data_IF_365779888623
#
_entry.id   IF_365779888623
#
_cell.length_a   1.000
_cell.length_b   1.000
_cell.length_c   1.000
_cell.angle_alpha   90.00
_cell.angle_beta   90.00
_cell.angle_gamma   90.00
#
_symmetry.space_group_name_H-M   'P 1'
#
loop_
_entity.id
_entity.type
_entity.pdbx_description
1 polymer ?
#
# COMPACT_ATOMS: atom_id res chain seq x y z
N UNK A 1 15.39 -13.53 -21.57
CA UNK A 1 16.18 -12.62 -21.08
C UNK A 1 14.95 -11.96 -20.21
N UNK A 2 14.82 -11.93 -18.98
CA UNK A 2 13.75 -11.44 -18.14
C UNK A 2 14.09 -10.57 -17.64
N UNK A 3 14.27 -9.14 -18.10
CA UNK A 3 14.30 -8.18 -17.39
C UNK A 3 13.57 -7.86 -16.30
N UNK A 4 14.16 -8.20 -15.05
CA UNK A 4 13.51 -7.75 -13.30
C UNK A 4 14.24 -6.42 -13.21
N UNK A 5 12.96 -5.32 -13.21
CA UNK A 5 13.10 -4.30 -12.78
C UNK A 5 13.90 -4.01 -11.79
N UNK A 6 15.01 -2.95 -11.29
CA UNK A 6 15.97 -3.09 -9.98
C UNK A 6 15.13 -1.81 -9.41
N UNK A 7 14.05 -1.31 -10.27
CA UNK A 7 13.48 -0.13 -9.49
C UNK A 7 11.98 -0.69 -8.69
N UNK A 8 11.43 -0.18 -7.04
CA UNK A 8 10.33 -0.42 -6.97
C UNK A 8 9.49 0.29 -7.65
N UNK A 9 8.17 0.03 -7.45
CA UNK A 9 6.78 0.26 -7.77
C UNK A 9 6.12 0.31 -6.37
N UNK A 10 5.83 1.53 -6.12
CA UNK A 10 4.92 2.09 -5.29
C UNK A 10 3.33 2.78 -5.59
N UNK A 11 2.53 1.98 -5.41
CA UNK A 11 1.01 2.56 -5.48
C UNK A 11 0.34 3.36 -4.62
N UNK A 12 0.11 4.85 -4.71
CA UNK A 12 -0.35 5.60 -3.92
C UNK A 12 -1.74 5.78 -4.01
N UNK A 13 -2.96 5.75 -2.93
CA UNK A 13 -3.77 5.78 -3.11
C UNK A 13 -4.52 7.27 -2.04
N UNK A 14 -4.52 8.41 -2.90
CA UNK A 14 -5.00 9.42 -1.72
C UNK A 14 -6.07 10.24 -2.98
N UNK A 15 -6.45 11.55 -2.46
CA UNK A 15 -6.31 12.75 -3.67
C UNK A 15 -5.70 12.39 -5.00
N UNK A 16 -4.76 12.45 -4.56
CA UNK A 16 -3.72 12.75 -5.73
C UNK A 16 -3.18 11.47 -6.68
N UNK A 17 -3.93 10.41 -6.34
CA UNK A 17 -3.71 8.96 -7.53
C UNK A 17 -2.42 9.06 -7.43
N UNK A 18 -1.21 8.18 -7.09
CA UNK A 18 0.19 8.56 -7.03
C UNK A 18 0.79 6.84 -7.82
N UNK A 19 1.71 6.98 -8.39
CA UNK A 19 2.88 6.30 -8.68
C UNK A 19 4.48 6.76 -8.81
N UNK A 20 5.04 6.11 -7.68
CA UNK A 20 6.19 5.95 -7.27
C UNK A 20 6.76 4.87 -8.21
N UNK A 21 7.92 5.33 -8.85
CA UNK A 21 9.12 4.65 -8.94
C UNK A 21 10.57 4.73 -8.44
N UNK A 22 11.27 3.79 -7.77
CA UNK A 22 11.97 3.91 -6.67
C UNK A 22 12.77 3.77 -7.46
N UNK A 23 14.59 4.37 -7.08
CA UNK A 23 16.08 3.80 -7.85
C UNK A 23 16.53 2.76 -6.46
N UNK A 24 17.50 1.91 -7.29
CA UNK A 24 17.54 0.93 -6.28
C UNK A 24 18.62 1.25 -4.92
N UNK A 25 18.79 2.80 -4.67
CA UNK A 25 19.68 3.11 -3.33
C UNK A 25 18.58 4.07 -3.08
N UNK A 26 17.22 3.80 -3.22
CA UNK A 26 16.25 4.43 -2.76
C UNK A 26 16.12 6.54 -2.52
N UNK A 27 17.32 6.40 -3.39
CA UNK A 27 17.76 8.23 -2.88
C UNK A 27 17.21 9.19 -4.34
N UNK A 28 16.49 8.07 -5.45
CA UNK A 28 15.85 8.71 -6.17
C UNK A 28 14.46 8.71 -6.16
N UNK A 29 13.16 9.26 -5.94
CA UNK A 29 11.72 8.85 -6.54
C UNK A 29 11.18 9.82 -7.19
N UNK A 30 10.75 9.02 -8.39
CA UNK A 30 9.95 9.64 -8.87
C UNK A 30 8.65 9.28 -9.19
N UNK A 31 7.43 10.48 -8.73
CA UNK A 31 6.40 10.08 -8.17
C UNK A 31 4.80 10.58 -9.37
N UNK A 32 4.31 10.11 -10.15
CA UNK A 32 3.75 10.67 -10.89
C UNK A 32 2.54 10.57 -10.35
N UNK A 33 1.96 12.13 -10.21
CA UNK A 33 0.27 12.28 -9.64
C UNK A 33 -0.52 12.93 -10.39
N UNK A 34 -1.44 12.15 -10.06
CA UNK A 34 -3.10 12.96 -11.10
C UNK A 34 -3.73 13.33 -10.06
N UNK A 35 -4.05 14.64 -10.24
CA UNK A 35 -5.12 15.55 -9.91
C UNK A 35 -6.02 16.20 -11.08
N UNK A 36 -7.09 15.91 -9.76
CA UNK A 36 -8.51 17.29 -10.63
C UNK A 36 -7.76 18.16 -10.87
N UNK A 37 -7.26 19.38 -9.93
CA UNK A 37 -6.42 20.33 -10.29
C UNK A 37 -6.03 20.98 -11.24
N UNK A 38 -6.61 21.27 -12.69
CA UNK A 38 -5.99 21.72 -14.24
C UNK A 38 -4.81 22.93 -13.53
N UNK A 39 -5.21 23.29 -13.00
CA UNK A 39 -3.62 24.57 -12.40
C UNK A 39 -2.54 23.77 -12.18
N UNK A 40 -2.52 22.64 -11.88
CA UNK A 40 -1.42 21.91 -11.91
C UNK A 40 -0.77 21.01 -12.92
N UNK A 41 -1.85 20.92 -14.09
CA UNK A 41 -1.01 20.13 -14.93
C UNK A 41 0.05 20.84 -15.44
N UNK A 42 0.87 19.62 -15.78
CA UNK A 42 2.52 19.91 -15.83
C UNK A 42 3.58 20.28 -15.00
N UNK A 43 2.66 20.79 -13.29
CA UNK A 43 4.07 20.92 -12.74
C UNK A 43 4.62 19.68 -12.23
N UNK A 44 5.60 20.15 -12.24
CA UNK A 44 7.17 19.81 -11.72
C UNK A 44 7.61 20.12 -10.22
N UNK A 45 7.60 19.34 -9.40
CA UNK A 45 8.18 19.65 -7.83
C UNK A 45 9.50 18.32 -7.70
N UNK A 46 10.71 19.43 -7.35
CA UNK A 46 12.00 18.50 -7.16
C UNK A 46 12.10 19.35 -5.54
N UNK A 47 11.96 18.26 -4.54
CA UNK A 47 12.47 18.43 -3.51
C UNK A 47 13.50 17.57 -2.92
N UNK A 48 14.66 17.45 -1.71
CA UNK A 48 15.89 16.19 -2.01
C UNK A 48 16.39 17.30 -0.75
N UNK A 49 17.74 16.37 -0.75
CA UNK A 49 18.50 16.47 0.81
C UNK A 49 19.04 15.84 1.05
N UNK A 50 20.36 15.74 1.55
CA UNK A 50 21.45 14.44 2.02
C UNK A 50 21.75 13.87 0.74
N UNK A 51 21.43 13.95 -0.35
CA UNK A 51 21.85 12.89 -1.56
C UNK A 51 20.24 12.08 -1.57
N UNK A 52 19.39 12.60 -1.16
CA UNK A 52 18.11 12.36 -1.98
C UNK A 52 17.65 13.21 -2.84
N UNK A 53 17.04 12.31 -3.84
CA UNK A 53 15.89 13.18 -4.91
C UNK A 53 14.59 12.74 -4.43
N UNK A 54 13.61 13.88 -4.37
CA UNK A 54 12.02 13.42 -4.28
C UNK A 54 11.66 14.78 -5.88
N UNK A 55 10.93 14.02 -6.75
CA UNK A 55 10.74 14.36 -8.02
C UNK A 55 8.73 14.13 -7.98
N UNK A 56 8.28 14.79 -8.27
CA UNK A 56 6.99 14.90 -8.53
C UNK A 56 6.24 15.29 -9.64
N UNK A 57 5.88 14.72 -10.29
CA UNK A 57 5.32 15.42 -12.08
C UNK A 57 3.99 15.41 -11.33
N UNK A 58 3.02 16.44 -11.80
CA UNK A 58 1.40 16.53 -11.37
C UNK A 58 0.93 16.17 -13.26
N UNK A 59 0.05 15.49 -13.52
CA UNK A 59 -0.92 15.50 -14.19
C UNK A 59 -2.20 15.99 -14.02
N UNK A 60 -3.08 16.81 -14.81
CA UNK A 60 -4.68 16.90 -14.68
C UNK A 60 -5.16 15.49 -15.10
N UNK A 61 -6.33 15.44 -14.85
CA UNK A 61 -7.44 14.25 -15.01
C UNK A 61 -8.74 14.97 -14.44
N UNK A 62 -9.84 14.69 -15.40
CA UNK A 62 -11.25 14.33 -14.98
C UNK A 62 -11.55 13.52 -14.58
N UNK A 63 -10.64 12.08 -14.57
CA UNK A 63 -11.35 11.22 -14.09
C UNK A 63 -10.02 10.24 -13.12
N UNK A 64 -9.15 10.66 -12.28
CA UNK A 64 -7.71 10.36 -11.47
C UNK A 64 -7.97 9.40 -11.02
N UNK A 65 -9.42 8.15 -10.93
CA UNK A 65 -9.25 7.18 -10.47
C UNK A 65 -8.66 6.14 -11.59
N UNK A 66 -9.60 6.41 -12.55
CA UNK A 66 -9.96 5.46 -13.53
C UNK A 66 -8.41 5.59 -14.54
N UNK A 67 -7.79 7.13 -14.63
CA UNK A 67 -6.70 7.19 -15.38
C UNK A 67 -5.51 6.44 -14.22
N UNK A 68 -5.73 6.51 -13.55
CA UNK A 68 -4.41 5.88 -12.72
C UNK A 68 -4.79 4.16 -12.59
N UNK A 69 -5.93 3.68 -12.68
CA UNK A 69 -5.97 2.18 -12.91
C UNK A 69 -5.41 1.74 -14.18
N UNK A 70 -5.29 2.43 -15.22
CA UNK A 70 -4.99 2.48 -16.67
C UNK A 70 -3.16 2.69 -16.38
N UNK A 71 -3.10 3.33 -15.78
CA UNK A 71 -1.46 3.92 -15.68
C UNK A 71 -0.54 2.76 -14.86
N UNK A 72 -1.29 2.28 -14.09
CA UNK A 72 -1.00 1.43 -12.86
C UNK A 72 -0.52 -0.01 -13.97
N UNK A 73 -1.90 -0.38 -14.53
CA UNK A 73 -1.87 -1.55 -15.41
C UNK A 73 -0.55 -1.31 -16.55
N UNK A 74 -0.20 -0.56 -16.92
CA UNK A 74 0.74 -0.72 -18.13
C UNK A 74 1.91 -0.50 -17.20
N UNK A 75 2.60 0.52 -15.83
CA UNK A 75 3.77 0.33 -15.44
C UNK A 75 4.11 -1.27 -15.20
N UNK A 76 2.67 -1.76 -14.52
CA UNK A 76 3.29 -3.28 -14.00
C UNK A 76 3.15 -4.19 -15.51
N UNK A 77 3.06 -3.85 -16.54
CA UNK A 77 3.57 -4.54 -17.82
C UNK A 77 4.80 -4.13 -18.40
N UNK A 78 5.25 -3.20 -18.25
CA UNK A 78 6.66 -2.66 -18.24
C UNK A 78 7.72 -3.31 -17.11
N UNK A 79 7.18 -2.97 -16.01
CA UNK A 79 8.30 -3.77 -15.51
C UNK A 79 8.32 -5.30 -14.86
N UNK A 80 6.97 -5.79 -15.60
CA UNK A 80 6.91 -7.58 -15.57
C UNK A 80 6.68 -8.04 -14.42
N UNK A 81 6.19 -7.48 -13.65
CA UNK A 81 5.37 -7.10 -12.09
C UNK A 81 4.24 -7.46 -11.90
N UNK A 82 3.99 -8.89 -11.21
CA UNK A 82 2.71 -9.54 -10.13
C UNK A 82 2.78 -8.91 -9.38
N UNK A 83 3.66 -8.58 -8.19
CA UNK A 83 4.12 -8.29 -6.74
C UNK A 83 4.45 -6.70 -7.04
N UNK A 84 3.66 -5.52 -6.30
CA UNK A 84 4.02 -4.56 -6.00
C UNK A 84 4.59 -4.45 -4.92
N UNK A 85 5.82 -3.57 -4.56
CA UNK A 85 6.91 -3.03 -3.52
C UNK A 85 5.77 -2.83 -2.37
N UNK A 86 4.97 -1.52 -2.65
CA UNK A 86 4.57 -0.76 -1.41
C UNK A 86 3.32 -0.27 -2.22
N UNK A 87 2.25 -0.37 -1.27
CA UNK A 87 0.79 0.11 -0.84
C UNK A 87 0.87 0.70 -0.16
N UNK A 88 0.20 2.24 -0.54
CA UNK A 88 0.32 3.34 0.33
C UNK A 88 -1.18 3.36 -0.19
N UNK A 89 -2.15 3.65 0.96
CA UNK A 89 -3.64 3.57 0.74
C UNK A 89 -3.98 4.71 1.86
N UNK A 90 -4.41 6.46 1.68
CA UNK A 90 -5.43 6.77 2.99
C UNK A 90 -6.92 6.44 2.28
N UNK A 91 -7.52 5.66 3.43
CA UNK A 91 -8.63 4.78 3.13
C UNK A 91 -9.91 5.99 3.21
N UNK A 92 -9.78 7.05 3.67
CA UNK A 92 -10.62 8.06 3.98
C UNK A 92 -10.62 9.20 2.89
N UNK A 93 -10.04 8.95 1.99
CA UNK A 93 -9.93 9.95 0.84
C UNK A 93 -10.61 10.07 -0.04
N UNK A 94 -11.16 8.50 -0.28
CA UNK A 94 -11.70 7.93 -1.93
C UNK A 94 -13.04 7.29 -1.31
N UNK A 95 -13.55 7.63 -0.06
CA UNK A 95 -14.30 6.56 0.53
C UNK A 95 -15.29 5.23 -0.64
N UNK A 96 -16.02 6.56 -1.54
CA UNK A 96 -16.79 6.14 -2.50
C UNK A 96 -16.07 5.21 -3.56
N UNK A 97 -14.55 5.33 -3.79
CA UNK A 97 -13.78 4.28 -4.55
C UNK A 97 -13.29 3.56 -4.05
N UNK A 98 -12.93 3.13 -3.15
CA UNK A 98 -12.54 2.34 -2.43
C UNK A 98 -12.73 0.37 -2.60
N UNK A 99 -13.75 0.64 -2.69
CA UNK A 99 -14.28 -1.30 -3.08
C UNK A 99 -13.86 -1.38 -4.79
N UNK A 100 -13.98 -0.53 -5.93
CA UNK A 100 -13.49 -0.04 -7.20
C UNK A 100 -12.09 -0.30 -7.38
N UNK A 101 -11.36 0.42 -6.44
CA UNK A 101 -9.18 0.26 -6.42
C UNK A 101 -9.55 -0.81 -5.90
N UNK A 102 -10.22 -1.41 -4.47
CA UNK A 102 -9.90 -2.85 -4.71
C UNK A 102 -9.41 -4.13 -5.43
N UNK A 103 -10.75 -3.97 -5.87
CA UNK A 103 -11.57 -5.02 -6.89
C UNK A 103 -10.22 -5.03 -8.07
N UNK A 104 -9.45 -3.57 -8.52
CA UNK A 104 -8.71 -3.35 -9.33
C UNK A 104 -7.61 -3.63 -9.06
N UNK A 105 -6.95 -3.45 -7.94
CA UNK A 105 -6.19 -3.99 -7.08
C UNK A 105 -6.11 -5.51 -7.17
N UNK A 106 -6.84 -6.54 -6.40
CA UNK A 106 -7.00 -8.00 -6.48
C UNK A 106 -7.06 -8.68 -7.75
N UNK A 107 -6.87 -7.58 -9.05
CA UNK A 107 -7.54 -8.34 -10.33
C UNK A 107 -6.15 -7.91 -11.49
N UNK A 108 -5.75 -7.63 -10.67
CA UNK A 108 -3.97 -6.59 -11.25
C UNK A 108 -2.69 -7.38 -10.74
N UNK A 109 -2.95 -7.52 -9.63
CA UNK A 109 -1.76 -7.81 -8.78
C UNK A 109 -2.08 -8.65 -7.70
N UNK A 110 -0.94 -9.71 -7.73
CA UNK A 110 -1.04 -10.84 -7.31
C UNK A 110 -0.98 -11.19 -5.37
N UNK A 111 0.42 -9.58 -5.27
CA UNK A 111 0.33 -8.99 -4.03
C UNK A 111 1.17 -8.12 -3.67
N UNK A 112 1.57 -8.08 -2.57
CA UNK A 112 2.14 -7.05 -1.83
C UNK A 112 2.95 -6.95 -1.33
N UNK A 113 4.09 -6.59 -1.04
CA UNK A 113 5.37 -6.64 0.05
C UNK A 113 5.15 -6.02 1.36
N UNK A 114 4.87 -4.41 0.96
CA UNK A 114 4.89 -3.74 2.12
C UNK A 114 3.09 -2.95 1.92
N UNK A 115 2.51 -3.04 2.80
CA UNK A 115 0.98 -2.20 2.87
C UNK A 115 0.48 -1.22 3.90
N UNK A 116 0.51 -0.22 3.51
CA UNK A 116 0.15 0.96 4.37
C UNK A 116 -0.99 1.41 4.22
N UNK A 117 -2.27 1.10 4.73
CA UNK A 117 -3.26 1.79 5.20
C UNK A 117 -3.45 2.59 5.86
N UNK A 118 -3.84 3.95 6.01
CA UNK A 118 -4.10 5.34 6.31
C UNK A 118 -5.32 5.67 6.84
N UNK A 119 -5.80 6.11 7.67
CA UNK A 119 -6.57 7.18 7.85
C UNK A 119 -6.05 8.60 8.34
N UNK A 120 -6.52 9.52 7.79
CA UNK A 120 -6.18 11.02 8.11
C UNK A 120 -7.05 11.84 9.22
N UNK A 121 -8.65 11.23 8.78
CA UNK A 121 -9.44 12.16 9.85
C UNK A 121 -10.01 10.76 11.09
N UNK A 122 -9.76 10.93 12.37
CA UNK A 122 -10.37 10.14 13.19
C UNK A 122 -11.85 9.67 13.20
N UNK A 123 -12.54 10.84 12.83
CA UNK A 123 -14.08 10.87 12.51
C UNK A 123 -14.61 9.56 11.37
N UNK A 124 -13.69 9.32 10.05
CA UNK A 124 -14.04 8.82 9.33
C UNK A 124 -14.56 7.31 9.61
N UNK A 125 -15.58 7.22 9.40
CA UNK A 125 -16.08 5.37 9.04
C UNK A 125 -14.65 4.69 7.97
N UNK A 126 -13.88 4.04 8.32
CA UNK A 126 -13.42 2.87 6.75
C UNK A 126 -13.20 1.21 7.66
N UNK A 127 -13.82 0.99 8.40
CA UNK A 127 -13.94 -0.14 8.92
C UNK A 127 -14.27 -1.20 7.75
N UNK A 128 -15.24 -1.00 6.97
CA UNK A 128 -15.92 -2.33 6.18
C UNK A 128 -14.76 -2.05 5.12
N UNK A 129 -14.20 -1.00 4.41
CA UNK A 129 -12.92 -1.18 3.49
C UNK A 129 -11.79 -1.34 3.55
N UNK A 130 -11.14 -1.47 5.24
CA UNK A 130 -10.07 -1.95 5.51
C UNK A 130 -10.22 -3.46 5.75
N UNK A 131 -11.17 -4.02 5.97
CA UNK A 131 -11.70 -5.19 5.94
C UNK A 131 -12.13 -5.55 4.67
N UNK A 132 -12.32 -5.34 4.15
CA UNK A 132 -12.80 -5.95 2.66
C UNK A 132 -10.99 -5.67 1.49
N UNK A 133 -10.28 -4.81 2.45
CA UNK A 133 -8.73 -4.82 1.54
C UNK A 133 -7.90 -5.95 2.05
N UNK A 134 -8.23 -6.11 3.27
CA UNK A 134 -6.98 -6.83 4.23
C UNK A 134 -7.55 -8.49 4.16
N UNK A 135 -8.91 -8.55 3.42
CA UNK A 135 -9.55 -10.08 2.86
C UNK A 135 -8.88 -10.21 1.57
N UNK A 136 -8.58 -9.04 0.74
CA UNK A 136 -8.78 -9.36 -0.91
C UNK A 136 -7.74 -9.24 -1.28
N UNK A 137 -6.91 -8.63 -0.68
CA UNK A 137 -4.96 -8.56 -0.50
C UNK A 137 -4.08 -9.46 -0.19
N UNK A 138 -2.69 -9.91 -1.12
CA UNK A 138 -1.72 -10.93 -0.20
C UNK A 138 -0.90 -10.04 0.31
N UNK A 139 -0.70 -9.98 1.22
CA UNK A 139 0.59 -8.87 1.98
C UNK A 139 1.39 -9.75 2.35
N UNK A 140 2.86 -9.46 1.69
CA UNK A 140 4.09 -10.56 2.12
C UNK A 140 4.92 -10.08 3.06
N UNK A 141 5.30 -9.34 3.48
CA UNK A 141 6.24 -8.66 4.18
C UNK A 141 5.88 -8.13 5.27
N UNK A 142 5.22 -6.64 5.20
CA UNK A 142 4.95 -5.91 6.20
C UNK A 142 3.31 -5.45 5.69
N UNK A 143 2.75 -5.22 7.00
CA UNK A 143 1.85 -4.50 7.15
C UNK A 143 1.88 -3.38 8.62
N UNK A 144 1.64 -2.48 7.83
CA UNK A 144 2.29 -1.05 8.71
C UNK A 144 0.29 -0.33 8.95
N UNK A 145 -0.30 -0.92 9.69
CA UNK A 145 -2.03 0.01 10.21
C UNK A 145 -2.23 1.21 11.10
N UNK A 146 -2.51 1.79 10.68
CA UNK A 146 -2.78 3.03 11.28
C UNK A 146 -4.29 3.51 11.21
N UNK A 147 -5.01 2.68 10.73
CA UNK A 147 -6.32 2.68 11.31
C UNK A 147 -6.72 2.65 12.66
N UNK A 148 -7.83 3.52 12.61
CA UNK A 148 -8.48 3.41 14.27
C UNK A 148 -9.98 2.11 13.77
N UNK A 149 -9.85 1.05 13.69
CA UNK A 149 -10.97 0.29 13.51
C UNK A 149 -11.67 0.01 14.77
N UNK A 150 -13.10 0.08 14.35
CA UNK A 150 -13.53 -0.05 16.11
C UNK A 150 -14.51 -1.55 16.14
N UNK A 151 -14.61 -1.89 15.17
CA UNK A 151 -15.12 -3.30 14.88
C UNK A 151 -14.79 -3.90 13.74
N UNK A 152 -13.54 -4.76 13.77
CA UNK A 152 -13.65 -5.93 12.92
C UNK A 152 -13.07 -6.91 13.28
N UNK A 153 -13.20 -8.50 12.51
CA UNK A 153 -13.22 -9.42 12.57
C UNK A 153 -11.48 -9.68 11.63
N UNK A 154 -10.45 -9.49 12.24
CA UNK A 154 -9.70 -10.33 11.38
C UNK A 154 -9.07 -11.88 11.38
N UNK A 155 -9.37 -12.25 9.87
CA UNK A 155 -8.50 -14.17 10.37
C UNK A 155 -7.05 -13.87 10.27
N UNK A 156 -6.18 -14.79 11.27
CA UNK A 156 -5.04 -14.36 11.36
C UNK A 156 -4.21 -15.43 10.07
N UNK A 157 -5.14 -15.88 9.53
CA UNK A 157 -4.45 -16.38 8.24
C UNK A 157 -4.19 -15.51 7.15
N UNK A 158 -4.56 -14.42 7.41
CA UNK A 158 -3.65 -13.15 6.89
C UNK A 158 -2.81 -12.46 6.86
N UNK A 159 -2.27 -12.98 8.10
CA UNK A 159 -0.80 -12.57 8.97
C UNK A 159 0.20 -13.53 9.41
N UNK A 160 -0.08 -14.72 8.83
CA UNK A 160 1.06 -15.53 9.39
C UNK A 160 2.39 -15.53 8.86
N UNK A 161 2.43 -15.21 7.73
CA UNK A 161 3.73 -14.79 7.21
C UNK A 161 4.33 -13.55 7.29
N UNK A 162 3.62 -12.66 7.62
CA UNK A 162 4.14 -11.15 7.37
C UNK A 162 5.70 -11.40 8.46
N UNK A 163 6.90 -10.85 8.25
CA UNK A 163 8.22 -10.07 8.90
C UNK A 163 7.57 -8.83 9.99
N UNK A 164 6.76 -7.87 9.28
CA UNK A 164 6.50 -6.75 10.13
C UNK A 164 4.98 -6.39 10.66
N UNK A 165 4.44 -6.55 11.02
CA UNK A 165 3.02 -6.56 11.37
C UNK A 165 3.02 -4.92 12.71
N UNK A 166 2.33 -4.03 12.13
CA UNK A 166 2.52 -2.29 13.28
C UNK A 166 1.32 -2.29 13.24
N UNK A 167 0.19 -1.70 14.31
CA UNK A 167 -0.78 -1.43 14.06
C UNK A 167 -0.69 -0.95 15.62
N UNK A 168 -1.35 0.51 15.18
CA UNK A 168 -0.97 1.62 15.70
C UNK A 168 -1.93 1.98 16.83
N UNK A 169 -3.19 1.75 16.26
CA UNK A 169 -4.63 1.66 17.10
C UNK A 169 -5.46 0.21 17.30
N UNK A 170 -4.79 -0.85 17.65
CA UNK A 170 -4.94 -2.12 17.77
C UNK A 170 -6.20 -2.53 19.25
N UNK A 171 -6.70 -1.02 19.41
CA UNK A 171 -8.06 -1.73 20.32
C UNK A 171 -8.87 -2.70 19.81
N UNK A 172 -8.88 -3.35 18.96
CA UNK A 172 -9.87 -4.22 18.39
C UNK A 172 -9.12 -5.92 18.21
N UNK A 173 -8.23 -5.33 18.77
CA UNK A 173 -7.14 -6.61 18.45
C UNK A 173 -7.54 -7.30 19.98
N UNK A 174 -8.39 -7.92 20.38
CA UNK A 174 -8.79 -9.05 21.39
C UNK A 174 -7.09 -9.60 21.48
N UNK A 175 -6.77 -9.40 22.81
CA UNK A 175 -5.52 -9.96 23.20
C UNK A 175 -5.13 -11.84 23.27
N UNK A 176 -6.77 -12.32 23.32
CA UNK A 176 -6.35 -13.43 22.60
C UNK A 176 -5.93 -13.82 21.56
N UNK A 177 -5.88 -13.19 20.57
CA UNK A 177 -5.44 -13.04 19.17
C UNK A 177 -4.34 -12.80 18.65
N UNK A 178 -3.44 -12.45 19.61
CA UNK A 178 -2.05 -12.05 19.22
C UNK A 178 -1.02 -13.55 19.84
N UNK A 179 -1.84 -14.32 19.83
CA UNK A 179 -0.77 -15.57 20.72
C UNK A 179 -0.41 -16.30 19.35
N UNK A 180 0.48 -15.44 18.52
CA UNK A 180 1.54 -16.24 18.02
C UNK A 180 2.13 -17.50 18.54
N UNK A 181 1.75 -18.89 18.24
CA UNK A 181 2.12 -20.23 18.48
C UNK A 181 3.60 -19.95 19.10
N UNK A 182 3.90 -20.41 20.40
CA UNK A 182 5.37 -20.11 20.36
C UNK A 182 6.36 -21.10 20.05
N UNK A 183 6.94 -20.95 19.19
CA UNK A 183 8.17 -21.71 18.68
C UNK A 183 8.56 -22.83 19.38
N UNK A 184 8.09 -23.60 19.33
CA UNK A 184 8.60 -25.21 20.21
C UNK A 184 9.99 -25.24 20.02
N UNK A 185 11.44 -24.64 20.98
CA UNK A 185 12.27 -25.00 20.83
C UNK A 185 12.34 -26.71 21.11
N UNK A 186 13.02 -27.42 20.68
CA UNK A 186 13.12 -28.69 21.30
C UNK A 186 13.13 -29.06 22.55
N UNK A 187 13.03 -29.86 23.17
CA UNK A 187 13.95 -30.01 24.89
C UNK A 187 15.49 -30.17 24.46
N UNK A 188 16.16 -29.29 24.98
CA UNK A 188 17.39 -29.86 25.43
C UNK A 188 17.18 -30.90 26.60
N UNK A 189 17.95 -31.97 26.36
CA UNK A 189 18.21 -33.18 26.74
C UNK A 189 19.31 -32.53 28.15
N UNK A 190 18.67 -32.89 29.04
CA UNK A 190 19.65 -32.81 30.62
C UNK A 190 20.60 -34.50 30.36
N UNK A 191 21.69 -34.05 30.63
CA UNK A 191 23.12 -35.18 31.01
C UNK A 191 22.87 -34.90 32.35
#
# INVERSE_FOLDING_TARGET
MTFYSKYSVQLCVDKTMGIAIIGTDERVTCTYLMTSDEQMNGNVEESGGNGYIIRKVFKYSKDPVDEWKQLSKYVLEIFKRQTIDVLLMIMDSLVDQNVSIIDFLKANVKSVNECYPYQSKEENDVDEHAAYLLNNLTVNNELHSNLRIKNYHFDEKNFKNLKELNIYNSKWIGYNRLSLSPITSPPVPYL
#
